data_IF_742919321413
#
_entry.id   IF_742919321413
#
_cell.length_a   1.000
_cell.length_b   1.000
_cell.length_c   1.000
_cell.angle_alpha   90.00
_cell.angle_beta   90.00
_cell.angle_gamma   90.00
#
_symmetry.space_group_name_H-M   'P 1'
#
loop_
_entity.id
_entity.type
_entity.pdbx_description
1 polymer ?
#
# COMPACT_ATOMS: atom_id res chain seq x y z
N UNK A 1 32.34 -26.66 -6.85
CA UNK A 1 31.21 -27.01 -6.70
C UNK A 1 30.11 -26.29 -6.50
N UNK A 2 28.87 -25.94 -7.63
CA UNK A 2 27.45 -25.15 -7.55
C UNK A 2 27.62 -24.37 -7.09
N UNK A 3 27.69 -23.05 -7.23
CA UNK A 3 27.04 -22.04 -6.37
C UNK A 3 25.39 -22.13 -6.34
N UNK A 4 24.79 -22.56 -5.62
CA UNK A 4 23.27 -22.40 -5.78
C UNK A 4 22.99 -21.15 -5.84
N UNK A 5 22.45 -20.53 -7.09
CA UNK A 5 21.88 -20.03 -7.36
C UNK A 5 20.78 -19.58 -6.71
N UNK A 6 20.55 -19.03 -5.55
CA UNK A 6 19.52 -18.90 -4.65
C UNK A 6 18.26 -18.03 -5.05
N UNK A 7 17.33 -18.81 -5.35
CA UNK A 7 16.49 -18.03 -6.28
C UNK A 7 15.76 -16.76 -5.38
N UNK A 8 15.76 -16.30 -6.17
CA UNK A 8 15.69 -14.58 -5.63
C UNK A 8 14.62 -14.25 -5.73
N UNK A 9 13.40 -14.71 -4.07
CA UNK A 9 11.93 -14.15 -4.50
C UNK A 9 11.55 -12.79 -4.46
N UNK A 10 12.97 -12.17 -4.14
CA UNK A 10 12.60 -10.51 -4.06
C UNK A 10 11.64 -9.98 -4.74
N UNK A 11 12.32 -9.83 -5.93
CA UNK A 11 11.97 -9.32 -7.33
C UNK A 11 10.57 -9.07 -7.58
N UNK A 12 10.16 -10.95 -7.47
CA UNK A 12 8.81 -11.56 -8.00
C UNK A 12 7.99 -11.10 -6.71
N UNK A 13 8.15 -11.33 -5.65
CA UNK A 13 7.01 -10.66 -4.40
C UNK A 13 7.06 -9.23 -4.51
N UNK A 14 8.28 -8.36 -4.78
CA UNK A 14 7.74 -7.24 -5.18
C UNK A 14 6.78 -6.53 -6.24
N UNK A 15 6.82 -7.36 -7.72
CA UNK A 15 5.91 -7.19 -8.14
C UNK A 15 4.68 -7.88 -8.66
N UNK A 16 4.40 -8.78 -7.53
CA UNK A 16 3.18 -9.63 -6.81
C UNK A 16 2.31 -8.29 -6.39
N UNK A 17 3.79 -7.61 -5.68
CA UNK A 17 2.78 -7.01 -3.91
C UNK A 17 2.71 -5.50 -5.17
N UNK A 18 3.57 -5.15 -5.91
CA UNK A 18 2.94 -4.03 -6.83
C UNK A 18 1.67 -3.99 -7.37
N UNK A 19 1.46 -5.25 -8.45
CA UNK A 19 0.32 -5.70 -9.00
C UNK A 19 -0.86 -5.51 -8.14
N UNK A 20 -0.96 -6.01 -6.44
CA UNK A 20 -2.00 -5.94 -5.57
C UNK A 20 -2.04 -4.55 -5.90
N UNK A 21 -1.38 -3.83 -5.24
CA UNK A 21 -1.40 -2.31 -4.74
C UNK A 21 -2.15 -1.46 -6.22
N UNK A 22 -1.75 -1.92 -6.99
CA UNK A 22 -2.04 -1.39 -8.15
C UNK A 22 -3.71 -1.59 -8.33
N UNK A 23 -4.31 -2.80 -8.32
CA UNK A 23 -5.80 -3.18 -7.79
C UNK A 23 -6.52 -2.34 -6.94
N UNK A 24 -5.78 -2.30 -5.83
CA UNK A 24 -6.48 -1.79 -4.21
C UNK A 24 -6.46 -0.21 -5.01
N UNK A 25 -5.43 0.45 -5.90
CA UNK A 25 -5.41 1.93 -6.07
C UNK A 25 -6.29 2.00 -7.06
N UNK A 26 -6.55 1.04 -7.99
CA UNK A 26 -7.95 1.22 -9.15
C UNK A 26 -8.95 0.92 -8.51
N UNK A 27 -9.41 0.40 -7.44
CA UNK A 27 -10.85 -0.01 -6.99
C UNK A 27 -10.87 1.39 -6.19
N UNK A 28 -10.10 2.12 -5.57
CA UNK A 28 -10.38 3.24 -4.52
C UNK A 28 -10.32 3.94 -5.77
N UNK A 29 -9.74 4.25 -7.02
CA UNK A 29 -10.48 5.44 -7.69
C UNK A 29 -10.87 5.73 -8.65
N UNK A 30 -11.92 4.39 -8.68
CA UNK A 30 -13.20 4.44 -9.86
C UNK A 30 -14.05 4.25 -8.75
N UNK A 31 -14.20 3.63 -7.35
CA UNK A 31 -15.42 3.83 -6.44
C UNK A 31 -15.65 4.80 -5.71
N UNK A 32 -14.67 5.19 -5.61
CA UNK A 32 -14.36 6.42 -4.16
C UNK A 32 -15.14 6.20 -2.86
N UNK A 33 -16.05 6.79 -2.66
CA UNK A 33 -16.68 6.96 -1.49
C UNK A 33 -17.72 6.08 -1.40
N UNK A 34 -18.37 5.37 -2.30
CA UNK A 34 -18.84 4.33 -2.69
C UNK A 34 -18.32 2.85 -2.43
N UNK A 35 -17.35 2.07 -2.43
CA UNK A 35 -16.44 1.49 -1.99
C UNK A 35 -16.71 1.13 -0.41
N UNK A 36 -16.95 1.77 0.78
CA UNK A 36 -16.56 1.68 1.80
C UNK A 36 -18.18 2.59 2.70
N UNK A 37 -18.91 3.34 2.04
CA UNK A 37 -20.08 3.38 2.41
C UNK A 37 -21.33 3.12 1.72
N UNK A 38 -22.43 1.99 2.41
CA UNK A 38 -23.63 2.39 1.50
C UNK A 38 -24.42 3.38 1.57
N UNK A 39 -25.84 3.06 0.59
CA UNK A 39 -26.20 4.44 0.20
C UNK A 39 -26.86 4.78 1.92
N UNK A 40 -27.17 3.79 3.01
CA UNK A 40 -27.81 4.38 3.89
C UNK A 40 -27.32 5.23 4.99
N UNK A 41 -25.69 4.71 4.75
CA UNK A 41 -24.80 5.57 5.74
C UNK A 41 -24.67 6.99 4.95
N UNK A 42 -24.32 7.50 3.70
CA UNK A 42 -24.07 8.08 3.14
C UNK A 42 -25.07 9.47 3.09
N UNK A 43 -25.95 8.77 3.18
CA UNK A 43 -27.32 9.81 3.27
C UNK A 43 -27.66 10.33 4.71
N UNK A 44 -26.76 9.71 5.99
CA UNK A 44 -26.82 10.80 7.26
C UNK A 44 -25.35 11.67 7.20
N UNK A 45 -24.59 11.82 5.92
CA UNK A 45 -23.47 12.67 6.15
C UNK A 45 -23.49 14.07 4.93
N UNK A 46 -23.34 15.03 5.54
CA UNK A 46 -23.38 16.25 4.72
C UNK A 46 -22.82 15.80 3.49
N UNK A 47 -23.46 16.97 2.12
CA UNK A 47 -22.87 16.50 1.30
C UNK A 47 -21.28 16.62 0.74
N UNK A 48 -20.78 17.96 1.39
CA UNK A 48 -19.62 18.79 1.60
C UNK A 48 -18.75 17.82 2.34
N UNK A 49 -19.22 16.93 3.27
CA UNK A 49 -17.77 16.09 3.81
C UNK A 49 -18.22 14.69 3.10
N UNK A 50 -19.23 14.25 2.37
CA UNK A 50 -19.17 13.16 1.43
C UNK A 50 -18.16 13.30 -0.01
N UNK A 51 -18.26 14.56 -0.16
CA UNK A 51 -17.43 15.22 -1.16
C UNK A 51 -16.24 15.35 -1.10
N UNK A 52 -15.70 15.28 0.02
CA UNK A 52 -14.31 15.60 1.13
C UNK A 52 -13.87 13.97 0.48
N UNK A 53 -14.70 13.23 1.08
CA UNK A 53 -13.93 12.15 1.49
C UNK A 53 -13.96 11.37 0.34
N UNK A 54 -15.05 11.55 -1.01
CA UNK A 54 -14.83 10.80 -2.26
C UNK A 54 -13.75 11.47 -2.74
N UNK A 55 -13.15 12.78 -2.55
CA UNK A 55 -12.08 13.10 -3.49
C UNK A 55 -10.86 12.59 -2.74
N UNK A 56 -11.00 12.46 -1.23
CA UNK A 56 -9.77 11.84 -0.80
C UNK A 56 -9.55 10.21 -1.16
N UNK A 57 -10.49 9.68 -1.33
CA UNK A 57 -10.34 7.74 -2.05
C UNK A 57 -9.80 7.89 -2.84
N UNK A 58 -10.94 9.02 -4.10
CA UNK A 58 -9.65 9.25 -5.89
C UNK A 58 -8.22 9.12 -5.47
N UNK A 59 -7.91 10.32 -4.93
CA UNK A 59 -6.87 10.83 -4.89
C UNK A 59 -5.98 9.79 -3.94
N UNK A 60 -6.33 8.73 -3.15
CA UNK A 60 -5.47 7.63 -2.67
C UNK A 60 -4.96 7.02 -3.65
N UNK A 61 -6.19 6.60 -4.17
CA UNK A 61 -6.31 5.60 -5.41
C UNK A 61 -4.97 6.09 -6.83
N UNK A 62 -5.13 6.87 -6.74
CA UNK A 62 -4.67 7.52 -7.90
C UNK A 62 -2.78 7.51 -7.13
N UNK A 63 -2.78 8.41 -5.63
CA UNK A 63 -1.47 7.94 -5.42
C UNK A 63 -0.35 6.20 -5.42
N UNK A 64 -1.91 5.13 -4.99
CA UNK A 64 -1.58 3.95 -4.81
C UNK A 64 -1.54 3.49 -6.10
N UNK A 65 -1.66 3.46 -7.53
CA UNK A 65 -1.56 3.14 -8.81
C UNK A 65 0.00 3.98 -8.85
N UNK A 66 0.45 5.18 -8.96
CA UNK A 66 1.97 6.05 -8.85
C UNK A 66 2.95 5.07 -8.17
N UNK A 67 2.66 4.96 -6.77
CA UNK A 67 3.34 4.00 -5.91
C UNK A 67 3.15 2.43 -6.91
N UNK A 68 2.26 1.77 -7.05
CA UNK A 68 2.38 0.53 -7.71
C UNK A 68 4.03 0.37 -8.34
N UNK A 69 3.52 1.51 -9.73
CA UNK A 69 3.78 1.85 -10.70
C UNK A 69 6.18 1.79 -10.25
N UNK A 70 6.13 2.51 -9.55
CA UNK A 70 7.42 3.35 -9.29
C UNK A 70 8.21 1.56 -8.01
N UNK A 71 7.48 0.91 -7.45
CA UNK A 71 7.92 -0.29 -6.90
C UNK A 71 7.83 -1.35 -7.86
N UNK A 72 6.87 -1.44 -8.96
CA UNK A 72 7.77 -2.41 -9.89
C UNK A 72 8.36 -1.94 -10.35
N UNK A 73 8.57 -0.74 -10.94
CA UNK A 73 10.29 -0.25 -11.50
C UNK A 73 11.28 -0.31 -10.76
N UNK A 74 11.12 -0.30 -9.21
CA UNK A 74 12.42 -1.25 -8.14
C UNK A 74 12.69 -2.24 -8.22
N UNK A 75 11.30 -2.82 -8.78
CA UNK A 75 12.08 -4.44 -8.74
C UNK A 75 12.48 -5.04 -9.96
N UNK A 76 13.00 -4.28 -10.95
CA UNK A 76 13.50 -4.62 -12.05
C UNK A 76 15.00 -5.05 -11.62
N UNK A 77 15.83 -3.86 -10.91
CA UNK A 77 17.01 -3.48 -10.61
C UNK A 77 16.94 -2.59 -9.23
N UNK A 78 16.77 -4.20 -8.11
CA UNK A 78 16.72 -3.09 -6.73
C UNK A 78 18.27 -2.80 -6.24
N UNK A 79 19.37 -3.78 -6.89
CA UNK A 79 20.73 -3.09 -6.34
C UNK A 79 21.14 -1.44 -6.87
N UNK A 80 20.61 -1.33 -8.11
CA UNK A 80 20.70 0.17 -8.57
C UNK A 80 19.60 0.83 -7.86
N UNK A 81 18.70 0.77 -7.60
CA UNK A 81 17.49 1.35 -6.90
C UNK A 81 17.16 1.03 -5.43
N UNK A 82 17.88 0.48 -4.47
CA UNK A 82 17.73 0.16 -3.69
C UNK A 82 17.13 1.38 -2.66
N UNK A 83 17.79 2.79 -2.81
CA UNK A 83 17.30 3.71 -1.97
C UNK A 83 15.85 4.24 -2.00
N UNK A 84 15.54 4.46 -3.95
CA UNK A 84 14.13 4.30 -3.48
C UNK A 84 13.09 3.65 -3.43
N UNK A 85 13.37 1.99 -3.56
CA UNK A 85 13.27 0.91 -2.83
C UNK A 85 13.14 1.40 -1.05
N UNK A 86 13.34 1.06 -0.62
CA UNK A 86 13.41 2.11 1.07
C UNK A 86 12.74 2.95 0.90
N UNK A 87 13.00 4.18 0.46
CA UNK A 87 12.13 5.35 0.60
C UNK A 87 10.37 4.73 0.41
N UNK A 88 10.05 3.71 -0.93
CA UNK A 88 8.48 3.41 -0.62
C UNK A 88 8.10 2.48 0.62
N UNK A 89 9.28 1.75 1.13
CA UNK A 89 9.00 0.62 2.16
C UNK A 89 8.86 1.38 3.19
N UNK A 90 9.41 2.70 3.57
CA UNK A 90 9.05 3.53 4.73
C UNK A 90 8.00 3.78 4.73
N UNK A 91 7.58 5.08 3.56
CA UNK A 91 6.74 5.64 3.00
C UNK A 91 5.41 4.06 3.55
N UNK A 92 4.95 2.91 2.88
CA UNK A 92 4.45 2.55 3.58
C UNK A 92 4.29 2.03 5.33
N UNK A 93 5.03 2.10 6.19
CA UNK A 93 5.42 1.81 7.10
C UNK A 93 4.42 3.63 7.71
N UNK A 94 4.91 4.51 7.55
CA UNK A 94 4.45 5.96 7.84
C UNK A 94 2.94 5.24 7.61
N UNK A 95 2.83 5.43 6.40
CA UNK A 95 1.00 4.75 6.23
C UNK A 95 0.27 4.40 7.62
N UNK A 96 0.60 2.91 7.63
CA UNK A 96 0.81 1.78 8.18
C UNK A 96 0.37 2.55 10.00
N UNK A 97 1.59 3.39 10.39
CA UNK A 97 1.49 4.24 11.80
C UNK A 97 0.42 5.09 11.96
N UNK A 98 -0.37 5.70 10.76
CA UNK A 98 -0.93 6.87 10.62
C UNK A 98 -2.14 6.13 10.65
N UNK A 99 -2.76 4.89 9.92
CA UNK A 99 -3.71 3.85 9.80
C UNK A 99 -3.75 3.79 11.41
N UNK A 100 -2.97 2.98 11.98
CA UNK A 100 -2.62 2.54 13.27
C UNK A 100 -3.14 3.75 14.43
N UNK A 101 -2.61 4.69 14.15
CA UNK A 101 -3.21 6.37 15.45
C UNK A 101 -4.32 6.24 15.00
N UNK A 102 -5.04 6.28 13.94
CA UNK A 102 -6.58 6.55 13.37
C UNK A 102 -7.33 5.48 13.89
N UNK A 103 -7.20 3.90 13.66
CA UNK A 103 -7.90 2.72 14.23
C UNK A 103 -7.54 2.57 15.56
N UNK A 104 -6.73 3.09 16.82
CA UNK A 104 -6.95 3.60 18.07
C UNK A 104 -7.26 4.47 18.11
N UNK A 105 -7.53 5.65 17.97
CA UNK A 105 -8.50 7.01 18.09
C UNK A 105 -10.41 6.64 17.59
N UNK A 106 -10.18 6.30 16.76
CA UNK A 106 -11.60 5.91 16.34
C UNK A 106 -12.17 4.08 15.68
N UNK A 107 -11.75 3.15 16.20
CA UNK A 107 -11.93 2.11 15.77
C UNK A 107 -11.92 1.63 14.37
N UNK A 108 -11.71 0.06 14.53
CA UNK A 108 -11.27 -0.02 12.91
C UNK A 108 -12.94 -0.58 12.68
N UNK A 109 -13.65 0.31 12.12
CA UNK A 109 -14.96 0.10 11.78
C UNK A 109 -14.97 -0.32 10.03
N UNK A 110 -14.09 -0.95 9.49
CA UNK A 110 -14.01 -1.19 7.84
C UNK A 110 -12.66 -2.46 8.19
N UNK A 111 -12.82 -3.54 8.27
CA UNK A 111 -12.07 -4.43 8.07
C UNK A 111 -10.78 -4.13 7.25
N UNK A 112 -11.17 -3.77 5.53
CA UNK A 112 -9.66 -3.10 5.28
C UNK A 112 -8.85 -2.46 5.74
N UNK A 113 -9.72 -1.46 6.43
CA UNK A 113 -8.37 -0.88 7.06
C UNK A 113 -7.57 -0.93 7.92
N UNK A 114 -7.97 -2.29 9.17
CA UNK A 114 -7.32 -2.90 9.93
C UNK A 114 -6.24 -3.75 9.36
N UNK A 115 -6.32 -4.44 7.97
CA UNK A 115 -6.02 -5.94 7.14
C UNK A 115 -4.79 -4.59 6.30
N UNK A 116 -4.88 -3.69 6.08
CA UNK A 116 -3.91 -2.76 5.42
C UNK A 116 -2.96 -2.03 6.39
N UNK A 117 -3.44 -1.96 7.73
CA UNK A 117 -2.50 -1.27 8.76
C UNK A 117 -1.31 -2.22 9.07
N UNK A 118 -1.69 -3.87 9.09
CA UNK A 118 -0.98 -4.78 9.27
C UNK A 118 -0.03 -5.02 8.59
N UNK A 119 -0.43 -5.18 6.74
CA UNK A 119 -0.02 -5.20 6.09
C UNK A 119 0.81 -4.05 5.90
N UNK A 120 1.04 -2.66 5.94
CA UNK A 120 1.94 -1.40 6.14
C UNK A 120 3.01 -1.62 7.35
N UNK A 121 2.49 -2.26 8.25
CA UNK A 121 3.59 -2.12 9.11
C UNK A 121 4.82 -3.22 9.39
N UNK A 122 4.31 -4.84 8.60
CA UNK A 122 4.56 -5.96 8.44
C UNK A 122 5.35 -5.98 7.42
N UNK A 123 4.89 -5.90 6.37
CA UNK A 123 5.56 -6.23 4.94
C UNK A 123 6.60 -5.18 4.86
N UNK A 124 6.92 -4.02 4.60
CA UNK A 124 7.78 -3.58 4.56
C UNK A 124 9.20 -3.64 5.34
N UNK A 125 9.10 -4.12 6.56
CA UNK A 125 10.02 -4.76 7.18
C UNK A 125 10.52 -6.36 7.10
N UNK A 126 9.60 -6.97 6.77
CA UNK A 126 9.86 -8.81 6.29
C UNK A 126 10.61 -8.20 5.55
N UNK A 127 10.07 -7.36 3.62
CA UNK A 127 10.79 -7.70 2.56
C UNK A 127 12.43 -6.85 2.85
N UNK A 128 12.49 -6.12 3.63
CA UNK A 128 13.37 -5.33 3.85
C UNK A 128 14.54 -6.59 4.23
N UNK A 129 14.63 -7.45 5.73
CA UNK A 129 15.23 -8.11 6.21
C UNK A 129 15.31 -9.46 5.91
N UNK A 130 14.65 -10.07 4.74
CA UNK A 130 14.63 -11.35 4.31
C UNK A 130 14.85 -11.00 2.31
N UNK A 131 15.10 -9.84 1.87
CA UNK A 131 15.24 -9.22 0.90
C UNK A 131 15.97 -8.43 0.22
N UNK A 132 15.77 -7.17 0.41
CA UNK A 132 16.27 -5.99 0.22
C UNK A 132 17.54 -5.79 0.33
N UNK A 133 17.80 -6.29 1.91
CA UNK A 133 19.31 -5.93 2.45
C UNK A 133 20.22 -6.67 1.78
N UNK A 134 19.97 -8.04 1.18
CA UNK A 134 20.66 -8.56 0.33
C UNK A 134 21.37 -8.43 -1.34
N UNK A 135 20.67 -7.18 -1.57
CA UNK A 135 21.37 -6.27 -2.49
C UNK A 135 22.21 -4.86 -2.36
N UNK A 136 22.07 -4.74 -0.75
CA UNK A 136 23.22 -3.36 -0.38
C UNK A 136 24.58 -3.58 -0.19
#
# INVERSE_FOLDING_TARGET
>A
MSETTAIQYTPLLLKAFSAWIAYLGASHMVRGVTQYLPPNERAQISLETTSQMDSQYRFLGATLIGFSAALCWTSYDITERHLPLNILMTGLCLSGAGRLISGLTFGYKVQWTMNATVTELVVPPLVYWFGIRNYE
#
